data_IF_716403736685
#
_entry.id   IF_716403736685
#
_cell.length_a   1.000
_cell.length_b   1.000
_cell.length_c   1.000
_cell.angle_alpha   90.00
_cell.angle_beta   90.00
_cell.angle_gamma   90.00
#
_symmetry.space_group_name_H-M   'P 1'
#
loop_
_entity.id
_entity.type
_entity.pdbx_description
1 polymer ?
#
# COMPACT_ATOMS: atom_id res chain seq x y z
N UNK A 1 8.82 -2.42 -35.37
CA UNK A 1 7.80 -3.80 -35.49
C UNK A 1 8.34 -5.01 -35.40
N UNK A 2 8.89 -4.59 -33.94
CA UNK A 2 9.68 -6.10 -33.16
C UNK A 2 10.02 -5.72 -31.97
N UNK A 3 8.96 -5.56 -31.27
CA UNK A 3 9.47 -5.94 -29.59
C UNK A 3 7.65 -6.70 -29.25
N UNK A 4 6.83 -6.43 -29.76
CA UNK A 4 5.52 -6.83 -29.77
C UNK A 4 5.25 -8.62 -29.95
N UNK A 5 6.02 -9.18 -31.17
CA UNK A 5 6.54 -10.30 -31.62
C UNK A 5 6.82 -11.43 -30.59
N UNK A 6 8.10 -10.48 -30.25
CA UNK A 6 8.84 -11.19 -29.29
C UNK A 6 8.42 -11.93 -28.33
N UNK A 7 7.11 -10.74 -27.32
CA UNK A 7 6.39 -11.19 -26.11
C UNK A 7 5.87 -11.84 -26.64
N UNK A 8 4.85 -12.54 -27.73
CA UNK A 8 4.33 -13.39 -28.09
C UNK A 8 4.48 -14.96 -28.42
N UNK A 9 5.74 -14.79 -28.62
CA UNK A 9 6.48 -16.22 -28.88
C UNK A 9 6.91 -17.00 -27.40
N UNK A 10 7.26 -16.61 -26.56
CA UNK A 10 7.61 -16.23 -25.29
C UNK A 10 6.35 -16.98 -24.54
N UNK A 11 5.21 -16.18 -24.89
CA UNK A 11 3.57 -16.69 -24.01
C UNK A 11 3.29 -18.34 -24.79
N UNK A 12 3.44 -18.08 -26.03
CA UNK A 12 3.34 -19.64 -26.80
C UNK A 12 3.94 -20.82 -25.82
N UNK A 13 5.14 -20.88 -25.47
CA UNK A 13 5.64 -21.73 -24.61
C UNK A 13 5.40 -22.00 -23.37
N UNK A 14 4.70 -20.86 -22.38
CA UNK A 14 4.08 -20.98 -21.25
C UNK A 14 2.85 -21.31 -21.37
N UNK A 15 1.71 -21.03 -22.75
CA UNK A 15 0.73 -21.71 -22.75
C UNK A 15 0.41 -23.17 -22.71
N UNK A 16 1.28 -23.52 -23.16
CA UNK A 16 1.50 -25.49 -23.52
C UNK A 16 1.98 -25.99 -22.50
N UNK A 17 2.47 -25.54 -21.65
CA UNK A 17 3.22 -26.12 -20.43
C UNK A 17 1.89 -26.50 -19.33
N UNK A 18 1.16 -25.35 -19.45
CA UNK A 18 -0.15 -25.04 -18.48
C UNK A 18 -1.55 -25.89 -18.51
N UNK A 19 -1.84 -26.06 -20.07
CA UNK A 19 -3.09 -26.99 -21.00
C UNK A 19 -2.92 -28.89 -20.42
N UNK A 20 -1.84 -29.21 -19.77
CA UNK A 20 -2.72 -30.52 -19.80
C UNK A 20 -3.11 -31.31 -19.01
N UNK A 21 -3.95 -30.46 -18.33
CA UNK A 21 -5.09 -31.43 -16.90
C UNK A 21 -6.30 -30.14 -16.86
N UNK A 22 -6.65 -29.10 -17.14
CA UNK A 22 -7.60 -28.98 -17.09
C UNK A 22 -8.74 -27.82 -18.13
N UNK A 23 -9.71 -28.20 -18.08
CA UNK A 23 -10.69 -28.37 -19.22
C UNK A 23 -11.55 -27.18 -18.91
N UNK A 24 -10.90 -26.15 -19.26
CA UNK A 24 -11.21 -24.43 -18.47
C UNK A 24 -11.92 -24.09 -19.97
N UNK A 25 -12.25 -24.34 -21.00
CA UNK A 25 -12.70 -23.58 -22.07
C UNK A 25 -13.86 -23.42 -21.95
N UNK A 26 -14.84 -24.17 -20.88
CA UNK A 26 -16.56 -24.46 -20.94
C UNK A 26 -16.55 -22.93 -19.75
N UNK A 27 -15.61 -23.14 -18.87
CA UNK A 27 -15.83 -21.60 -17.78
C UNK A 27 -15.68 -20.01 -18.66
N UNK A 28 -15.00 -20.10 -19.38
CA UNK A 28 -14.82 -18.05 -19.96
C UNK A 28 -15.35 -17.87 -20.59
N UNK A 29 -16.69 -18.29 -21.16
CA UNK A 29 -17.84 -17.83 -21.90
C UNK A 29 -18.80 -16.69 -20.83
N UNK A 30 -18.53 -16.85 -19.77
CA UNK A 30 -19.68 -16.26 -18.97
C UNK A 30 -19.16 -15.30 -17.90
N UNK A 31 -18.20 -14.39 -18.46
CA UNK A 31 -17.67 -13.39 -17.56
C UNK A 31 -17.61 -12.10 -18.62
N UNK A 32 -18.03 -10.63 -18.36
CA UNK A 32 -17.56 -9.91 -19.48
C UNK A 32 -16.28 -9.18 -19.03
N UNK A 33 -15.48 -8.95 -20.18
CA UNK A 33 -13.93 -8.34 -20.32
C UNK A 33 -13.35 -8.12 -19.43
N UNK A 34 -14.09 -6.72 -18.26
CA UNK A 34 -13.40 -5.72 -17.51
C UNK A 34 -13.18 -6.54 -16.19
N UNK A 35 -13.75 -7.63 -15.97
CA UNK A 35 -13.35 -8.47 -14.85
C UNK A 35 -12.25 -9.44 -14.88
N UNK A 36 -11.49 -9.80 -16.19
CA UNK A 36 -10.23 -10.23 -16.74
C UNK A 36 -9.37 -9.48 -15.81
N UNK A 37 -9.09 -8.03 -15.89
CA UNK A 37 -8.38 -7.10 -15.51
C UNK A 37 -7.55 -7.41 -14.25
N UNK A 38 -9.19 -7.15 -13.29
CA UNK A 38 -8.90 -7.19 -12.16
C UNK A 38 -8.45 -8.89 -11.64
N UNK A 39 -8.47 -9.43 -12.61
CA UNK A 39 -8.45 -11.60 -11.92
C UNK A 39 -7.28 -11.68 -12.15
N UNK A 40 -6.35 -10.48 -13.08
CA UNK A 40 -5.13 -10.87 -13.72
C UNK A 40 -4.23 -10.32 -12.31
N UNK A 41 -4.49 -9.60 -12.09
CA UNK A 41 -4.08 -8.79 -10.88
C UNK A 41 -3.69 -9.22 -9.69
N UNK A 42 -4.85 -10.13 -9.44
CA UNK A 42 -5.23 -10.41 -8.01
C UNK A 42 -4.04 -12.46 -8.31
N UNK A 43 -4.40 -12.78 -9.71
CA UNK A 43 -3.22 -13.91 -10.17
C UNK A 43 -1.86 -13.19 -10.14
N UNK A 44 -1.53 -12.36 -10.48
CA UNK A 44 -0.11 -12.11 -10.69
C UNK A 44 0.37 -11.87 -9.20
N UNK A 45 0.08 -11.67 -7.92
CA UNK A 45 0.11 -11.82 -6.80
C UNK A 45 0.15 -12.73 -6.27
N UNK A 46 -0.11 -13.98 -6.72
CA UNK A 46 0.16 -15.48 -5.91
C UNK A 46 1.06 -15.99 -6.08
N UNK A 47 1.79 -15.61 -7.22
CA UNK A 47 3.39 -16.16 -7.89
C UNK A 47 4.60 -15.28 -6.70
N UNK A 48 3.98 -14.64 -6.16
CA UNK A 48 5.64 -14.02 -5.22
C UNK A 48 5.43 -14.87 -3.69
N UNK A 49 4.65 -16.08 -3.81
CA UNK A 49 4.75 -16.75 -2.66
C UNK A 49 5.00 -17.97 -2.80
N UNK A 50 6.23 -18.03 -3.78
CA UNK A 50 5.99 -19.39 -4.10
C UNK A 50 7.83 -19.70 -3.97
N UNK A 51 8.01 -18.89 -2.92
CA UNK A 51 9.72 -19.46 -2.49
C UNK A 51 9.57 -20.29 -1.31
N UNK A 52 10.29 -21.01 -0.99
CA UNK A 52 10.02 -21.99 0.42
C UNK A 52 10.51 -21.23 1.50
N UNK A 53 9.34 -20.85 2.35
CA UNK A 53 10.52 -19.91 3.39
C UNK A 53 9.81 -21.59 4.26
N UNK A 54 11.21 -22.20 4.79
CA UNK A 54 11.10 -23.87 5.78
C UNK A 54 11.28 -22.69 7.25
N UNK A 55 9.34 -22.73 7.54
CA UNK A 55 8.68 -22.24 8.88
C UNK A 55 9.10 -23.41 9.63
N UNK A 56 10.37 -23.72 10.18
CA UNK A 56 10.57 -24.97 11.26
C UNK A 56 10.84 -24.26 12.42
N UNK A 57 10.44 -23.39 13.17
CA UNK A 57 11.07 -23.01 14.34
C UNK A 57 9.65 -23.63 15.47
N UNK A 58 10.41 -24.81 16.46
CA UNK A 58 9.35 -24.69 17.54
C UNK A 58 9.24 -23.88 17.95
N UNK A 59 8.17 -23.98 18.36
CA UNK A 59 7.63 -22.50 19.26
C UNK A 59 7.80 -23.05 20.96
N UNK A 60 8.42 -23.17 21.56
CA UNK A 60 8.47 -23.42 23.14
C UNK A 60 6.71 -23.28 23.44
N UNK A 61 6.02 -24.39 23.68
CA UNK A 61 4.63 -24.74 24.36
C UNK A 61 4.59 -23.40 25.70
N UNK A 62 3.81 -22.23 25.39
CA UNK A 62 3.95 -21.12 26.11
C UNK A 62 2.03 -20.96 26.89
N UNK A 63 1.94 -22.05 27.42
CA UNK A 63 1.12 -22.08 28.41
C UNK A 63 0.63 -20.60 29.06
N UNK A 64 0.26 -19.47 28.40
CA UNK A 64 -0.43 -18.41 28.99
C UNK A 64 -0.65 -17.06 28.27
N UNK A 65 -0.44 -16.93 26.92
CA UNK A 65 -1.18 -16.02 26.13
C UNK A 65 -2.34 -16.12 24.78
N UNK A 66 -3.30 -16.34 25.38
CA UNK A 66 -4.47 -16.44 24.73
C UNK A 66 -4.50 -15.03 24.68
N UNK A 67 -4.27 -14.57 23.44
CA UNK A 67 -4.83 -12.67 23.23
C UNK A 67 -6.38 -13.08 23.26
N UNK A 68 -6.85 -12.49 24.57
CA UNK A 68 -8.38 -12.41 24.85
C UNK A 68 -9.02 -11.52 23.98
N UNK A 69 -9.64 -12.72 23.34
CA UNK A 69 -11.09 -11.95 22.19
C UNK A 69 -12.05 -10.91 22.86
N UNK A 70 -12.08 -10.35 23.58
CA UNK A 70 -12.83 -9.69 23.88
C UNK A 70 -12.19 -8.25 24.52
N UNK A 71 -11.74 -7.36 23.75
CA UNK A 71 -11.21 -6.30 23.96
C UNK A 71 -12.17 -5.02 24.36
N UNK A 72 -12.67 -4.48 25.56
CA UNK A 72 -13.32 -3.51 25.43
C UNK A 72 -13.06 -2.27 23.69
N UNK A 73 -13.81 -1.96 23.56
CA UNK A 73 -13.49 -0.72 22.22
C UNK A 73 -13.08 -0.08 22.83
N UNK A 74 -13.04 0.63 23.85
CA UNK A 74 -11.81 1.66 24.55
C UNK A 74 -10.43 1.32 24.37
N UNK A 75 -10.62 -0.28 25.03
CA UNK A 75 -8.35 -0.77 24.71
C UNK A 75 -8.12 -0.46 23.73
N UNK A 76 -8.95 -0.94 22.82
CA UNK A 76 -8.30 -0.93 20.99
C UNK A 76 -8.10 0.88 20.32
N UNK A 77 -9.10 1.51 20.57
CA UNK A 77 -8.61 3.14 20.36
C UNK A 77 -7.58 3.59 21.26
N UNK A 78 -6.96 3.35 22.59
CA UNK A 78 -6.21 3.69 23.29
C UNK A 78 -4.97 2.88 22.57
N UNK A 79 -4.91 1.75 22.06
CA UNK A 79 -3.82 1.36 21.19
C UNK A 79 -3.25 1.84 19.99
N UNK A 80 -4.63 1.98 19.69
CA UNK A 80 -4.17 2.80 18.30
C UNK A 80 -3.51 4.48 18.34
N UNK A 81 -3.94 5.21 19.31
CA UNK A 81 -3.36 6.64 19.84
C UNK A 81 -1.98 6.11 20.26
N UNK A 82 -1.66 5.06 21.19
CA UNK A 82 -0.34 4.61 21.45
C UNK A 82 0.46 4.64 20.18
N UNK A 83 0.19 3.63 19.01
CA UNK A 83 0.61 3.42 17.79
C UNK A 83 1.24 4.83 16.88
N UNK A 84 0.27 5.72 17.10
CA UNK A 84 0.26 6.79 16.34
C UNK A 84 1.16 7.46 16.98
N UNK A 85 1.18 7.44 18.66
CA UNK A 85 2.21 8.55 19.31
C UNK A 85 3.52 8.23 18.99
N UNK A 86 3.66 7.07 18.80
CA UNK A 86 4.66 5.96 18.89
C UNK A 86 5.44 6.48 17.56
N UNK A 87 4.60 6.73 16.32
CA UNK A 87 5.27 7.30 14.74
C UNK A 87 4.96 8.49 14.64
N UNK A 88 4.73 9.25 15.48
CA UNK A 88 5.18 10.72 15.98
C UNK A 88 6.28 11.19 16.17
N UNK A 89 6.66 9.99 16.95
CA UNK A 89 8.25 10.07 18.12
C UNK A 89 9.25 9.51 17.17
N UNK A 90 8.61 8.48 16.73
CA UNK A 90 10.24 7.82 16.39
C UNK A 90 10.04 7.95 14.64
N UNK A 91 9.38 8.36 13.68
CA UNK A 91 9.47 8.51 12.47
C UNK A 91 9.47 9.98 12.16
N UNK A 92 10.76 9.82 11.44
CA UNK A 92 11.17 11.73 11.28
C UNK A 92 9.99 12.14 9.85
N UNK A 93 10.03 11.06 8.65
CA UNK A 93 9.27 11.54 7.71
C UNK A 93 7.97 11.42 8.16
N UNK A 94 7.00 10.81 9.09
CA UNK A 94 5.71 10.77 9.81
C UNK A 94 5.22 11.96 10.22
N UNK A 95 6.98 12.60 10.98
CA UNK A 95 6.18 14.09 11.22
C UNK A 95 6.01 15.10 10.35
N UNK A 96 7.39 15.34 9.11
CA UNK A 96 7.07 15.98 8.50
C UNK A 96 6.08 16.13 7.51
N UNK A 97 5.28 14.64 6.99
CA UNK A 97 3.91 14.25 6.55
C UNK A 97 2.80 15.27 7.90
N UNK A 98 2.82 15.03 8.84
CA UNK A 98 1.94 15.75 9.73
C UNK A 98 1.87 17.37 9.45
N UNK A 99 3.42 18.15 9.55
CA UNK A 99 3.32 19.42 9.48
C UNK A 99 2.63 19.78 8.08
N UNK A 100 3.44 18.94 6.94
CA UNK A 100 2.26 19.63 5.41
C UNK A 100 1.36 19.38 5.71
N UNK A 101 0.75 18.47 6.14
CA UNK A 101 -0.88 18.07 6.26
C UNK A 101 -1.52 19.37 6.82
N UNK A 102 -1.01 19.81 8.28
CA UNK A 102 -1.37 21.50 9.15
C UNK A 102 -1.16 22.72 8.00
N UNK A 103 -0.55 22.76 7.38
CA UNK A 103 -0.36 23.76 6.69
C UNK A 103 -1.41 23.73 4.89
N UNK A 104 -1.74 22.37 4.89
CA UNK A 104 -2.16 22.23 3.76
C UNK A 104 -3.89 22.22 4.28
N UNK A 105 -4.34 21.94 5.30
CA UNK A 105 -5.49 22.43 6.15
C UNK A 105 -5.65 23.94 6.29
N UNK A 106 -4.71 24.44 6.86
CA UNK A 106 -4.76 25.95 7.14
C UNK A 106 -4.75 26.70 5.87
N UNK A 107 -3.79 26.54 4.95
CA UNK A 107 -4.53 26.40 3.52
C UNK A 107 -5.68 26.79 2.78
N UNK A 108 -6.42 25.59 3.07
CA UNK A 108 -8.47 25.11 2.79
C UNK A 108 -8.64 26.03 3.33
N UNK A 109 -8.56 26.16 4.46
CA UNK A 109 -9.53 27.26 5.14
C UNK A 109 -9.31 28.74 4.83
N UNK A 110 -8.00 29.40 4.65
CA UNK A 110 -7.65 30.26 3.92
C UNK A 110 -8.42 30.68 2.81
N UNK A 111 -8.36 29.75 1.67
CA UNK A 111 -9.22 29.34 0.26
C UNK A 111 -10.41 29.74 0.11
N UNK A 112 -11.18 29.00 1.46
CA UNK A 112 -12.62 28.74 1.35
C UNK A 112 -12.69 27.88 0.47
N UNK A 113 -12.38 26.50 0.68
CA UNK A 113 -12.75 25.39 -0.15
C UNK A 113 -14.02 25.09 -0.17
N UNK A 114 -14.74 24.62 -0.74
CA UNK A 114 -16.11 24.25 -1.05
C UNK A 114 -16.20 22.42 -0.25
N UNK A 115 -16.90 21.89 -0.11
CA UNK A 115 -17.44 20.64 0.79
C UNK A 115 -16.57 19.44 -0.25
N UNK A 116 -16.92 19.60 -1.22
CA UNK A 116 -15.64 19.01 -2.30
C UNK A 116 -14.30 18.97 -2.53
N UNK A 117 -13.99 19.57 -2.76
CA UNK A 117 -12.30 20.18 -2.51
C UNK A 117 -12.19 19.79 -0.96
N UNK A 118 -12.53 19.62 0.57
CA UNK A 118 -12.23 19.30 1.02
C UNK A 118 -12.19 17.66 1.73
N UNK A 119 -13.29 17.27 0.97
CA UNK A 119 -13.36 15.71 0.87
C UNK A 119 -11.63 15.63 0.07
N UNK A 120 -11.39 16.21 -0.94
CA UNK A 120 -10.29 15.73 -1.63
C UNK A 120 -8.90 15.66 -1.06
N UNK A 121 -8.90 16.96 0.08
CA UNK A 121 -8.12 17.08 0.40
C UNK A 121 -8.00 16.52 2.02
N UNK A 122 -8.56 16.27 2.64
CA UNK A 122 -8.94 15.40 3.34
C UNK A 122 -8.38 13.70 3.02
N UNK A 123 -8.96 13.37 2.36
CA UNK A 123 -8.71 12.45 1.41
C UNK A 123 -7.28 11.98 1.71
N UNK A 124 -6.54 13.00 0.68
CA UNK A 124 -4.76 12.96 0.41
C UNK A 124 -4.18 12.89 1.27
N UNK A 125 -4.43 13.86 2.26
CA UNK A 125 -3.64 13.81 3.60
C UNK A 125 -3.91 12.26 4.34
N UNK A 126 -5.13 11.68 4.40
CA UNK A 126 -5.02 10.91 5.30
C UNK A 126 -4.76 9.47 4.68
N UNK A 127 -4.35 9.63 3.09
CA UNK A 127 -3.92 8.70 2.37
C UNK A 127 -2.20 8.45 2.29
N UNK A 128 -1.79 9.44 2.23
CA UNK A 128 -0.34 9.72 2.55
C UNK A 128 0.23 9.17 3.63
N UNK A 129 -0.24 9.72 4.91
CA UNK A 129 -0.24 9.57 6.41
C UNK A 129 -0.22 7.79 6.77
N UNK A 130 -1.27 7.33 5.65
CA UNK A 130 -1.26 6.08 6.51
C UNK A 130 -0.48 5.11 5.69
N UNK A 131 0.00 5.29 4.16
CA UNK A 131 1.67 4.71 3.30
C UNK A 131 2.70 5.06 4.01
N UNK A 132 2.62 6.37 5.19
CA UNK A 132 4.08 6.05 5.84
C UNK A 132 3.87 5.71 6.92
N UNK A 133 2.67 5.10 7.52
CA UNK A 133 2.55 3.96 8.48
C UNK A 133 3.00 2.88 8.38
N UNK A 134 2.02 2.39 7.46
CA UNK A 134 2.47 0.59 6.27
C UNK A 134 3.63 0.89 6.32
N UNK A 135 4.39 1.51 5.81
CA UNK A 135 6.11 1.61 5.58
C UNK A 135 6.75 1.49 6.49
N UNK A 136 6.72 2.28 7.83
CA UNK A 136 7.03 1.78 8.86
C UNK A 136 7.19 0.37 9.56
N UNK A 137 5.48 0.13 9.24
CA UNK A 137 5.22 -1.52 10.07
C UNK A 137 5.35 -2.45 8.57
N UNK A 138 5.89 -2.58 7.14
CA UNK A 138 6.73 -3.60 6.42
C UNK A 138 8.09 -3.08 6.82
N UNK A 139 8.88 -2.04 7.19
CA UNK A 139 10.29 -1.88 7.61
C UNK A 139 10.35 -2.81 8.68
N UNK A 140 9.49 -2.79 9.46
CA UNK A 140 9.54 -3.72 10.97
C UNK A 140 9.50 -5.11 10.77
N UNK A 141 8.41 -5.17 10.01
CA UNK A 141 8.39 -6.82 9.20
C UNK A 141 9.38 -7.59 8.96
N UNK A 142 10.37 -6.23 7.64
CA UNK A 142 11.46 -6.99 6.69
C UNK A 142 12.32 -7.11 8.38
N UNK A 143 12.55 -5.92 8.99
CA UNK A 143 13.93 -6.49 9.58
C UNK A 143 13.62 -7.65 11.07
N UNK A 144 12.30 -7.53 11.48
CA UNK A 144 12.46 -8.93 12.18
C UNK A 144 12.02 -10.25 11.73
N UNK A 145 12.21 -10.45 10.18
CA UNK A 145 11.91 -11.28 9.69
C UNK A 145 13.53 -12.04 8.78
N UNK A 146 14.48 -11.08 8.56
CA UNK A 146 15.67 -10.70 7.80
C UNK A 146 16.34 -10.13 8.89
N UNK A 147 17.22 -10.07 10.21
CA UNK A 147 18.15 -9.72 10.91
C UNK A 147 19.68 -8.89 10.26
N UNK A 148 19.59 -10.08 9.40
CA UNK A 148 20.86 -10.19 8.28
C UNK A 148 20.52 -9.17 6.93
N UNK A 149 21.39 -8.60 6.89
CA UNK A 149 21.42 -7.60 5.07
C UNK A 149 21.15 -8.80 4.47
N UNK A 150 19.97 -8.94 3.42
CA UNK A 150 19.56 -9.79 2.57
C UNK A 150 19.49 -8.56 1.56
N UNK A 151 19.51 -9.11 0.40
CA UNK A 151 19.08 -8.40 -0.85
C UNK A 151 17.85 -7.90 -0.91
N UNK A 152 17.05 -9.56 -0.87
CA UNK A 152 15.50 -9.50 -0.89
C UNK A 152 15.07 -8.61 -0.05
N UNK A 153 15.33 -8.12 1.14
CA UNK A 153 15.13 -7.43 1.79
C UNK A 153 15.09 -6.01 1.99
N UNK A 154 15.64 -5.91 1.33
CA UNK A 154 16.29 -4.37 0.77
C UNK A 154 15.44 -4.17 -0.28
N UNK A 155 14.55 -4.93 -1.49
CA UNK A 155 13.81 -4.79 -2.55
C UNK A 155 12.85 -4.21 -1.90
N UNK A 156 11.99 -5.01 -0.74
CA UNK A 156 11.72 -5.05 -0.14
C UNK A 156 10.84 -3.45 0.62
N UNK A 157 12.10 -3.29 1.22
CA UNK A 157 12.27 -1.60 1.80
C UNK A 157 11.69 -0.90 0.59
N UNK A 158 13.12 -1.06 -0.21
CA UNK A 158 13.03 -0.03 -1.18
C UNK A 158 11.10 0.35 -1.87
N UNK A 159 10.67 -0.40 -2.55
CA UNK A 159 9.29 -1.19 -3.30
C UNK A 159 8.53 0.19 -1.81
N UNK A 160 8.72 -0.04 -0.54
CA UNK A 160 7.73 0.30 0.15
C UNK A 160 7.97 1.82 0.35
N UNK A 161 9.45 2.46 0.53
CA UNK A 161 9.39 3.75 0.09
C UNK A 161 8.98 4.08 -1.32
N UNK A 162 8.79 3.93 -2.36
CA UNK A 162 8.88 3.90 -3.36
C UNK A 162 7.36 4.44 -3.64
N UNK A 163 6.47 3.22 -2.72
CA UNK A 163 4.90 3.95 -2.64
C UNK A 163 4.22 5.07 -1.80
N UNK A 164 5.32 5.54 -0.60
CA UNK A 164 5.16 6.42 -0.30
C UNK A 164 5.34 7.61 -1.24
N UNK A 165 6.58 7.61 -2.26
CA UNK A 165 6.61 8.63 -2.79
C UNK A 165 5.61 9.09 -3.72
N UNK A 166 5.23 8.19 -4.65
CA UNK A 166 3.81 7.86 -5.47
C UNK A 166 2.82 8.82 -4.46
N UNK A 167 2.30 8.08 -3.56
CA UNK A 167 1.39 9.28 -2.66
C UNK A 167 1.90 10.31 -2.36
N UNK A 168 3.29 10.87 -2.25
CA UNK A 168 3.38 12.51 -2.05
C UNK A 168 3.16 12.98 -3.31
N UNK A 169 3.45 12.63 -4.44
CA UNK A 169 3.40 13.14 -5.82
C UNK A 169 2.04 13.25 -6.09
N UNK A 170 1.15 12.44 -6.02
CA UNK A 170 -0.36 12.51 -5.67
C UNK A 170 -0.86 13.92 -5.17
N UNK A 171 -0.28 13.84 -4.02
CA UNK A 171 -0.74 14.85 -2.97
C UNK A 171 -0.34 16.31 -3.32
N UNK A 172 1.28 16.15 -4.01
CA UNK A 172 1.27 17.84 -4.97
C UNK A 172 0.28 17.78 -6.23
N UNK A 173 -0.23 16.92 -6.55
CA UNK A 173 -1.20 17.33 -7.78
C UNK A 173 -2.24 17.52 -7.41
N UNK A 174 -3.09 17.17 -6.45
CA UNK A 174 -3.90 17.24 -5.82
C UNK A 174 -3.99 18.79 -5.03
N UNK A 175 -3.01 19.04 -4.78
CA UNK A 175 -2.89 20.43 -4.26
C UNK A 175 -2.55 21.92 -5.15
N UNK A 176 -2.06 20.99 -5.99
CA UNK A 176 -2.24 22.07 -7.66
C UNK A 176 -3.86 22.16 -7.85
N UNK A 177 -4.36 20.69 -7.87
CA UNK A 177 -5.42 21.12 -8.65
C UNK A 177 -6.33 22.04 -7.71
N UNK A 178 -6.47 21.89 -6.18
CA UNK A 178 -7.38 22.68 -5.34
C UNK A 178 -6.90 23.82 -5.38
N UNK A 179 -5.88 24.34 -4.63
CA UNK A 179 -5.33 25.81 -4.53
C UNK A 179 -4.73 26.57 -5.62
N UNK A 180 -4.49 26.01 -6.76
CA UNK A 180 -3.76 26.88 -7.89
C UNK A 180 -5.36 28.19 -8.94
N UNK A 181 -6.12 27.33 -8.93
CA UNK A 181 -7.20 27.68 -9.50
C UNK A 181 -7.93 29.25 -8.00
N UNK A 182 -7.39 28.89 -6.69
CA UNK A 182 -8.22 29.84 -5.78
C UNK A 182 -7.28 31.11 -5.70
N UNK A 183 -5.95 30.45 -6.08
CA UNK A 183 -4.93 31.89 -5.43
C UNK A 183 -4.85 32.30 -7.11
N UNK A 184 -5.08 32.19 -8.48
CA UNK A 184 -5.12 32.98 -9.23
C UNK A 184 -6.37 33.38 -9.42
N UNK A 185 -7.56 33.29 -8.72
CA UNK A 185 -8.55 34.05 -8.48
C UNK A 185 -8.68 35.32 -7.35
N UNK A 186 -7.56 34.63 -6.78
CA UNK A 186 -7.27 35.78 -5.04
C UNK A 186 -6.59 37.06 -5.92
N UNK A 187 -5.66 37.05 -7.01
CA UNK A 187 -5.15 38.32 -7.43
C UNK A 187 -5.15 38.70 -9.16
#
# INVERSE_FOLDING_TARGET
MNVITTCFSKLKIVVNIFTRDCDITNCISRFPTWKILIFHFILYKSQVINNRVPFTKHYPNNSGIVMSLTHSTVKSFRYAFSGLNTALKNEPNFRIHVVFAILALTFGIFLKLNSLEWLFLTFTIFYVLTLELLNTVLESIVNIANPEINPYAKIAKDVAAACVLLAAFMSIIVGIALFLPKIIAAF
#
